data_IF_710564863086
#
_entry.id   IF_710564863086
#
_cell.length_a   1.000
_cell.length_b   1.000
_cell.length_c   1.000
_cell.angle_alpha   90.00
_cell.angle_beta   90.00
_cell.angle_gamma   90.00
#
_symmetry.space_group_name_H-M   'P 1'
#
loop_
_entity.id
_entity.type
_entity.pdbx_description
1 polymer ?
#
# COMPACT_ATOMS: atom_id res chain seq x y z
N UNK A 1 60.04 -78.30 -24.28
CA UNK A 1 59.66 -77.65 -22.84
C UNK A 1 60.51 -77.12 -21.94
N UNK A 2 60.67 -75.89 -21.61
CA UNK A 2 61.64 -74.64 -21.04
C UNK A 2 61.24 -75.35 -19.44
N UNK A 3 62.20 -76.58 -18.49
CA UNK A 3 61.77 -76.04 -17.13
C UNK A 3 61.90 -74.78 -16.86
N UNK A 4 60.66 -74.35 -15.42
CA UNK A 4 61.26 -73.32 -15.23
C UNK A 4 62.03 -73.34 -13.99
N UNK A 5 63.01 -72.47 -13.63
CA UNK A 5 64.48 -71.92 -12.46
C UNK A 5 63.15 -72.21 -11.24
N UNK A 6 63.68 -73.22 -10.20
CA UNK A 6 62.85 -73.37 -9.31
C UNK A 6 63.38 -72.54 -7.79
N UNK A 7 64.65 -71.86 -8.14
CA UNK A 7 65.00 -70.92 -7.17
C UNK A 7 64.61 -68.86 -7.28
N UNK A 8 63.34 -69.10 -8.14
CA UNK A 8 62.83 -67.77 -8.47
C UNK A 8 62.05 -67.82 -6.74
N UNK A 9 61.97 -66.15 -6.36
CA UNK A 9 61.40 -66.48 -4.81
C UNK A 9 59.67 -65.98 -5.62
N UNK A 10 59.38 -65.88 -6.26
CA UNK A 10 58.09 -65.82 -6.63
C UNK A 10 57.08 -67.56 -6.42
N UNK A 11 58.17 -68.26 -6.69
CA UNK A 11 57.46 -69.25 -6.44
C UNK A 11 57.78 -70.18 -4.99
N UNK A 12 58.75 -69.47 -3.94
CA UNK A 12 59.06 -69.97 -2.76
C UNK A 12 58.30 -69.13 -1.71
N UNK A 13 57.60 -68.19 -1.83
CA UNK A 13 56.37 -68.22 -1.02
C UNK A 13 54.81 -68.60 -1.06
N UNK A 14 54.99 -69.83 -0.02
CA UNK A 14 53.79 -70.25 0.67
C UNK A 14 53.01 -69.30 0.91
N UNK A 15 52.69 -68.08 0.38
CA UNK A 15 51.28 -67.53 1.20
C UNK A 15 50.25 -67.56 0.10
N UNK A 16 49.43 -67.60 0.32
CA UNK A 16 48.10 -67.23 -0.11
C UNK A 16 47.73 -66.12 -0.82
N UNK A 17 48.13 -66.34 -2.09
CA UNK A 17 48.08 -64.84 -2.11
C UNK A 17 46.37 -63.97 -2.85
N UNK A 18 45.39 -64.72 -2.27
CA UNK A 18 43.97 -64.25 -2.85
C UNK A 18 43.64 -63.09 -1.45
N UNK A 19 44.26 -61.86 -1.55
CA UNK A 19 43.55 -60.77 -1.03
C UNK A 19 43.17 -60.08 -2.05
N UNK A 20 41.93 -59.80 -2.25
CA UNK A 20 40.59 -58.71 -3.10
C UNK A 20 40.63 -57.79 -1.98
N UNK A 21 40.98 -56.80 -1.92
CA UNK A 21 41.12 -55.78 -1.01
C UNK A 21 39.91 -55.56 -1.33
N UNK A 22 39.15 -55.20 0.35
CA UNK A 22 37.45 -55.10 0.62
C UNK A 22 37.80 -53.78 0.19
N UNK A 23 36.42 -53.77 -1.00
CA UNK A 23 35.87 -52.45 -1.45
C UNK A 23 35.15 -51.85 -0.30
N UNK A 24 35.54 -50.29 -0.70
CA UNK A 24 34.98 -49.15 0.46
C UNK A 24 33.51 -49.62 0.10
N UNK A 25 33.09 -50.02 -0.72
CA UNK A 25 31.46 -50.33 -0.95
C UNK A 25 30.54 -51.27 -0.04
N UNK A 26 32.15 -52.37 0.76
CA UNK A 26 31.11 -53.38 1.37
C UNK A 26 30.67 -52.62 3.21
N UNK A 27 31.60 -51.42 3.39
CA UNK A 27 30.79 -51.04 4.91
C UNK A 27 29.26 -50.00 4.11
N UNK A 28 28.62 -50.61 5.28
CA UNK A 28 27.40 -50.32 5.13
C UNK A 28 27.25 -48.91 6.03
N UNK A 29 26.79 -48.06 5.67
CA UNK A 29 26.66 -46.71 5.50
C UNK A 29 26.49 -46.95 7.42
N UNK A 30 27.12 -46.15 8.40
CA UNK A 30 27.08 -46.06 10.14
C UNK A 30 26.03 -44.86 10.13
N UNK A 31 24.88 -44.18 9.21
CA UNK A 31 23.80 -43.77 9.12
C UNK A 31 22.65 -44.26 8.50
N UNK A 32 21.89 -44.15 8.47
CA UNK A 32 20.38 -44.59 7.48
C UNK A 32 20.66 -43.26 6.72
N UNK A 33 20.27 -43.87 5.12
CA UNK A 33 20.61 -43.44 4.14
C UNK A 33 19.19 -42.39 4.40
N UNK A 34 19.43 -40.87 3.84
CA UNK A 34 18.75 -39.90 4.53
C UNK A 34 18.76 -39.66 6.09
N UNK A 35 19.53 -39.99 6.59
CA UNK A 35 19.68 -39.23 8.36
C UNK A 35 20.81 -37.68 7.86
N UNK A 36 21.06 -37.64 6.56
CA UNK A 36 21.78 -36.13 6.60
C UNK A 36 20.54 -35.07 5.62
N UNK A 37 19.17 -35.22 5.32
CA UNK A 37 18.34 -34.87 4.46
C UNK A 37 17.18 -34.31 5.62
N UNK A 38 17.93 -33.20 5.59
CA UNK A 38 17.32 -31.82 6.47
C UNK A 38 15.92 -31.53 5.83
N UNK A 39 14.46 -31.88 5.93
CA UNK A 39 13.68 -31.86 5.45
C UNK A 39 13.70 -30.52 6.35
N UNK A 40 13.57 -29.58 5.56
CA UNK A 40 13.33 -28.09 5.56
C UNK A 40 12.37 -27.48 5.61
N UNK A 41 11.69 -26.98 6.94
CA UNK A 41 10.33 -26.55 7.56
C UNK A 41 9.66 -25.94 6.26
N UNK A 42 8.33 -26.31 6.09
CA UNK A 42 7.91 -25.78 4.72
C UNK A 42 7.97 -24.06 5.12
N UNK A 43 8.80 -23.80 4.85
CA UNK A 43 8.97 -21.86 4.98
C UNK A 43 9.90 -21.13 4.01
N UNK A 44 9.60 -20.52 3.72
CA UNK A 44 10.74 -19.55 2.28
C UNK A 44 11.58 -19.12 3.54
N UNK A 45 12.87 -18.96 3.05
CA UNK A 45 14.21 -18.74 3.59
C UNK A 45 13.63 -17.07 3.66
N UNK A 46 14.20 -16.33 4.41
CA UNK A 46 13.89 -14.93 4.41
C UNK A 46 14.34 -14.29 3.00
N UNK A 47 15.14 -14.43 2.65
CA UNK A 47 15.85 -14.82 0.82
C UNK A 47 14.70 -14.92 0.01
N UNK A 48 14.37 -15.85 0.25
CA UNK A 48 13.06 -16.51 -0.76
C UNK A 48 12.14 -15.47 -0.53
N UNK A 49 11.84 -15.58 0.46
CA UNK A 49 10.37 -14.65 0.84
C UNK A 49 10.10 -12.88 0.24
N UNK A 50 11.99 -12.90 0.40
CA UNK A 50 11.49 -11.34 -0.30
C UNK A 50 11.30 -11.33 -1.64
N UNK A 51 12.09 -12.49 -2.42
CA UNK A 51 12.29 -13.31 -3.60
C UNK A 51 11.28 -12.72 -4.38
N UNK A 52 9.89 -13.59 -3.52
CA UNK A 52 8.82 -13.99 -3.50
C UNK A 52 7.66 -12.43 -3.64
N UNK A 53 7.76 -11.66 -2.84
CA UNK A 53 7.07 -10.28 -2.35
C UNK A 53 7.89 -9.70 -4.00
N UNK A 54 9.07 -9.82 -4.05
CA UNK A 54 9.58 -8.88 -5.08
C UNK A 54 8.70 -8.97 -6.76
N UNK A 55 8.65 -10.78 -6.61
CA UNK A 55 7.85 -11.15 -8.31
C UNK A 55 6.44 -11.05 -8.05
N UNK A 56 5.73 -11.27 -6.63
CA UNK A 56 4.37 -10.38 -6.61
C UNK A 56 4.31 -8.89 -7.06
N UNK A 57 5.12 -8.12 -6.62
CA UNK A 57 5.23 -6.96 -6.70
C UNK A 57 5.43 -6.79 -8.23
N UNK A 58 6.46 -6.93 -8.47
CA UNK A 58 6.14 -6.85 -10.52
C UNK A 58 5.19 -7.56 -11.04
N UNK A 59 4.68 -8.71 -11.04
CA UNK A 59 3.04 -8.94 -11.70
C UNK A 59 2.14 -7.94 -11.32
N UNK A 60 1.80 -7.25 -10.00
CA UNK A 60 1.03 -6.39 -9.65
C UNK A 60 1.38 -4.97 -10.63
N UNK A 61 2.56 -4.69 -10.90
CA UNK A 61 3.11 -3.64 -11.37
C UNK A 61 2.91 -3.70 -13.53
N UNK A 62 3.08 -5.08 -13.53
CA UNK A 62 2.65 -5.44 -14.62
C UNK A 62 1.08 -5.39 -15.45
N UNK A 63 0.39 -6.14 -14.23
CA UNK A 63 -1.00 -6.06 -14.06
C UNK A 63 -1.31 -4.57 -14.00
N UNK A 64 -0.78 -3.76 -13.22
CA UNK A 64 -1.49 -2.24 -13.16
C UNK A 64 -0.88 -1.65 -14.55
N UNK A 65 0.09 -1.61 -15.10
CA UNK A 65 0.73 -1.10 -16.08
C UNK A 65 -0.97 -1.87 -17.31
N UNK A 66 -0.78 -2.28 -17.55
CA UNK A 66 -2.16 -3.26 -18.26
C UNK A 66 -3.49 -2.62 -17.75
N UNK A 67 -3.93 -2.49 -16.74
CA UNK A 67 -4.96 -2.11 -16.57
C UNK A 67 -5.30 -0.33 -16.19
N UNK A 68 -4.60 0.34 -16.19
CA UNK A 68 -4.60 1.65 -15.58
C UNK A 68 -3.95 2.31 -16.45
N UNK A 69 -2.72 2.05 -17.49
CA UNK A 69 -2.14 2.70 -18.33
C UNK A 69 -2.72 2.71 -19.90
N UNK A 70 -3.87 3.04 -20.43
CA UNK A 70 -4.40 2.69 -21.19
C UNK A 70 -3.47 2.77 -22.70
N UNK A 71 -2.67 1.81 -23.35
CA UNK A 71 -2.00 2.38 -24.58
C UNK A 71 -2.51 2.75 -25.73
N UNK A 72 -3.62 3.65 -25.43
CA UNK A 72 -4.42 3.86 -26.49
C UNK A 72 -4.10 4.64 -27.36
N UNK A 73 -3.58 5.05 -28.27
CA UNK A 73 -3.10 6.34 -29.01
C UNK A 73 -4.13 7.60 -28.56
N UNK A 74 -5.60 7.62 -29.26
CA UNK A 74 -6.49 8.48 -28.39
C UNK A 74 -6.28 9.28 -26.99
N UNK A 75 -5.49 8.66 -26.08
CA UNK A 75 -5.57 8.77 -24.75
C UNK A 75 -4.11 9.25 -24.57
N UNK A 76 -3.17 9.02 -25.27
CA UNK A 76 -1.75 10.02 -25.30
C UNK A 76 -2.23 11.40 -26.05
N UNK A 77 -3.17 11.40 -27.31
CA UNK A 77 -3.27 12.67 -27.54
C UNK A 77 -4.11 13.79 -26.63
N UNK A 78 -5.03 13.37 -26.11
CA UNK A 78 -5.93 13.55 -24.84
C UNK A 78 -5.04 14.38 -23.58
N UNK A 79 -4.58 13.05 -23.74
CA UNK A 79 -3.03 13.85 -21.99
C UNK A 79 -2.26 15.01 -22.59
N UNK A 80 -1.57 14.53 -24.10
CA UNK A 80 -0.92 15.71 -24.66
C UNK A 80 -1.69 17.10 -24.54
N UNK A 81 -2.62 17.04 -24.72
CA UNK A 81 -3.82 18.23 -24.92
C UNK A 81 -4.10 18.71 -23.12
N UNK A 82 -4.26 17.91 -22.45
CA UNK A 82 -4.62 18.00 -21.12
C UNK A 82 -3.09 18.97 -20.34
N UNK A 83 -1.81 18.35 -20.54
CA UNK A 83 -0.50 18.50 -20.32
C UNK A 83 -0.38 19.75 -20.83
N UNK A 84 -0.84 20.06 -22.14
CA UNK A 84 -0.28 21.57 -22.68
C UNK A 84 -1.28 22.22 -21.91
N UNK A 85 -2.40 21.99 -21.44
CA UNK A 85 -3.57 23.26 -20.65
C UNK A 85 -3.17 23.26 -19.29
N UNK A 86 -2.65 22.28 -18.36
CA UNK A 86 -2.00 22.51 -17.39
C UNK A 86 -0.35 23.45 -17.17
N UNK A 87 0.36 23.19 -18.14
CA UNK A 87 1.31 23.83 -18.72
C UNK A 87 0.98 25.04 -19.04
N UNK A 88 0.03 25.73 -19.77
CA UNK A 88 -0.39 27.36 -19.61
C UNK A 88 -1.04 27.61 -19.06
N UNK A 89 -1.40 26.99 -17.76
CA UNK A 89 -2.26 27.72 -16.73
C UNK A 89 -0.82 27.83 -15.89
N UNK A 90 0.31 27.34 -15.55
CA UNK A 90 1.40 27.37 -15.04
C UNK A 90 2.13 28.71 -15.00
N UNK A 91 2.35 28.75 -16.32
CA UNK A 91 2.99 29.73 -17.35
C UNK A 91 2.49 31.18 -17.42
N UNK A 92 1.01 31.07 -17.53
CA UNK A 92 0.32 32.37 -17.23
C UNK A 92 -0.26 32.91 -16.21
N UNK A 93 -0.07 31.52 -14.95
CA UNK A 93 0.25 32.34 -13.50
C UNK A 93 1.49 32.67 -13.25
N UNK A 94 2.59 32.46 -13.77
CA UNK A 94 4.26 32.57 -13.45
C UNK A 94 4.13 34.23 -14.22
N UNK A 95 3.54 34.10 -15.35
CA UNK A 95 3.36 35.52 -16.00
C UNK A 95 2.69 36.47 -15.51
N UNK A 96 1.19 36.18 -14.75
CA UNK A 96 1.01 36.65 -13.98
C UNK A 96 1.23 37.72 -12.35
N UNK A 97 2.42 36.99 -12.09
CA UNK A 97 3.20 37.27 -10.81
C UNK A 97 4.37 37.84 -11.57
N UNK A 98 5.23 37.68 -12.53
CA UNK A 98 5.74 38.85 -13.02
C UNK A 98 5.46 40.30 -13.49
N UNK A 99 4.43 40.23 -14.03
CA UNK A 99 4.28 41.48 -15.19
C UNK A 99 3.84 42.52 -14.19
N UNK A 100 3.15 42.90 -12.85
CA UNK A 100 3.09 44.01 -12.12
C UNK A 100 4.73 44.17 -11.91
N UNK A 101 5.46 43.81 -12.07
CA UNK A 101 7.24 44.38 -11.92
C UNK A 101 7.33 44.82 -13.18
N UNK A 102 6.96 44.51 -13.83
CA UNK A 102 7.34 45.47 -15.59
C UNK A 102 6.23 46.77 -15.77
N UNK A 103 5.32 46.65 -15.93
CA UNK A 103 3.79 47.60 -15.59
C UNK A 103 3.39 47.58 -14.58
N UNK A 104 3.62 48.62 -13.63
CA UNK A 104 3.06 48.54 -12.05
C UNK A 104 1.26 49.26 -12.58
N UNK A 105 1.49 50.29 -13.30
CA UNK A 105 0.16 50.96 -13.46
C UNK A 105 -0.94 50.24 -14.28
N UNK A 106 -0.46 48.97 -14.61
CA UNK A 106 -1.55 48.70 -15.80
C UNK A 106 -2.26 47.32 -15.08
N UNK A 107 -2.81 47.61 -14.40
CA UNK A 107 -3.91 46.08 -13.22
C UNK A 107 -4.54 45.73 -14.41
N UNK A 108 -4.77 45.79 -15.44
CA UNK A 108 -5.30 45.28 -16.91
C UNK A 108 -4.47 43.78 -17.09
N UNK A 109 -3.10 44.56 -17.41
CA UNK A 109 -1.87 43.35 -17.72
C UNK A 109 -2.30 41.90 -17.15
N UNK A 110 -2.47 42.14 -15.34
CA UNK A 110 -3.03 40.77 -14.41
C UNK A 110 -4.18 40.06 -14.51
N UNK A 111 -5.22 40.89 -14.99
CA UNK A 111 -6.41 40.18 -15.32
C UNK A 111 -6.07 39.55 -16.47
N UNK A 112 -5.55 40.01 -17.51
CA UNK A 112 -5.84 39.53 -18.57
C UNK A 112 -4.56 37.91 -18.25
N UNK A 113 -3.60 37.88 -17.79
CA UNK A 113 -3.01 36.60 -17.61
C UNK A 113 -4.13 35.67 -16.94
N UNK A 114 -4.42 36.21 -15.39
CA UNK A 114 -5.04 35.52 -14.61
C UNK A 114 -6.66 34.77 -15.13
N UNK A 115 -7.15 35.40 -15.84
CA UNK A 115 -9.04 35.32 -16.23
C UNK A 115 -8.18 33.53 -17.39
N UNK A 116 -7.93 33.78 -18.09
CA UNK A 116 -7.20 32.93 -18.90
C UNK A 116 -6.61 31.61 -18.72
N UNK A 117 -6.20 32.20 -17.41
CA UNK A 117 -5.35 30.93 -16.00
C UNK A 117 -6.38 30.13 -15.60
N UNK A 118 -7.32 30.51 -14.92
CA UNK A 118 -8.49 30.16 -14.38
C UNK A 118 -9.06 29.08 -15.92
N UNK A 119 -9.85 29.35 -16.82
CA UNK A 119 -10.02 29.45 -18.25
C UNK A 119 -9.51 27.78 -18.48
N UNK A 120 -8.11 28.05 -18.51
CA UNK A 120 -7.41 26.73 -18.83
C UNK A 120 -7.67 25.57 -17.44
N UNK A 121 -7.70 26.46 -16.41
CA UNK A 121 -7.58 25.21 -15.10
C UNK A 121 -9.25 24.03 -15.32
N UNK A 122 -9.96 24.97 -15.79
CA UNK A 122 -11.95 24.74 -15.92
C UNK A 122 -11.60 23.26 -16.83
N UNK A 123 -10.82 24.40 -18.33
CA UNK A 123 -10.54 23.25 -19.35
C UNK A 123 -10.19 22.52 -19.34
N UNK A 124 -9.16 21.99 -18.48
CA UNK A 124 -8.12 20.76 -17.78
C UNK A 124 -8.76 19.97 -17.56
N UNK A 125 -9.72 20.34 -16.13
CA UNK A 125 -10.46 19.47 -15.37
C UNK A 125 -11.60 18.89 -16.10
N UNK A 126 -12.80 19.65 -17.00
CA UNK A 126 -13.33 19.17 -17.64
C UNK A 126 -13.04 18.58 -18.78
N UNK A 127 -11.88 17.99 -19.85
CA UNK A 127 -11.18 17.36 -20.38
C UNK A 127 -10.67 16.09 -19.64
N UNK A 128 -10.64 16.16 -18.58
CA UNK A 128 -9.94 14.93 -17.57
C UNK A 128 -11.34 14.25 -17.48
N UNK A 129 -12.26 14.65 -16.79
CA UNK A 129 -13.78 14.48 -15.74
C UNK A 129 -14.32 13.92 -17.57
N UNK A 130 -14.67 14.50 -18.32
CA UNK A 130 -15.10 14.23 -19.59
C UNK A 130 -15.05 13.46 -20.32
N UNK A 131 -13.56 13.47 -21.00
CA UNK A 131 -12.97 12.78 -21.81
C UNK A 131 -11.81 11.34 -21.90
N UNK A 132 -10.87 12.05 -21.32
CA UNK A 132 -9.88 11.02 -20.52
C UNK A 132 -10.47 9.71 -19.90
N UNK A 133 -11.53 10.36 -18.85
CA UNK A 133 -12.43 9.46 -17.82
C UNK A 133 -12.90 8.63 -18.35
N UNK A 134 -13.75 8.57 -19.78
CA UNK A 134 -14.00 8.01 -20.21
C UNK A 134 -13.40 6.40 -20.89
N UNK A 135 -12.37 7.49 -21.79
CA UNK A 135 -11.60 6.40 -22.35
C UNK A 135 -10.91 5.09 -21.58
N UNK A 136 -11.16 6.23 -20.10
CA UNK A 136 -10.08 5.03 -19.12
C UNK A 136 -11.44 4.33 -19.06
N UNK A 137 -11.98 3.77 -18.54
CA UNK A 137 -13.37 4.05 -17.49
C UNK A 137 -13.48 2.65 -19.46
N UNK A 138 -13.82 3.09 -20.16
CA UNK A 138 -13.83 1.71 -21.69
C UNK A 138 -12.49 0.88 -21.38
N UNK A 139 -11.67 1.36 -21.97
CA UNK A 139 -10.30 0.85 -21.41
C UNK A 139 -10.38 -0.41 -20.53
N UNK A 140 -10.32 -0.01 -19.22
CA UNK A 140 -11.09 -0.79 -18.31
C UNK A 140 -12.02 -2.07 -18.48
N UNK A 141 -13.36 -1.48 -19.08
CA UNK A 141 -14.10 -2.09 -19.32
C UNK A 141 -13.54 -3.14 -20.37
N UNK A 142 -13.66 -3.18 -21.37
CA UNK A 142 -12.53 -4.19 -22.18
C UNK A 142 -11.51 -4.55 -21.95
N UNK A 143 -10.60 -4.54 -20.47
CA UNK A 143 -9.73 -5.28 -20.19
C UNK A 143 -10.81 -6.25 -19.30
N UNK A 144 -11.55 -5.68 -18.65
CA UNK A 144 -12.42 -6.64 -17.70
C UNK A 144 -13.20 -7.93 -17.99
N UNK A 145 -13.65 -7.36 -19.84
CA UNK A 145 -14.16 -8.31 -20.64
C UNK A 145 -13.06 -9.13 -21.51
N UNK A 146 -12.11 -9.36 -20.94
CA UNK A 146 -10.74 -10.20 -21.70
C UNK A 146 -10.22 -10.73 -20.87
N UNK A 147 -9.71 -10.33 -19.91
CA UNK A 147 -9.08 -10.94 -18.53
C UNK A 147 -10.26 -10.48 -17.53
N UNK A 148 -11.36 -11.26 -17.18
CA UNK A 148 -12.42 -11.58 -16.49
C UNK A 148 -11.15 -11.99 -14.70
N UNK A 149 -11.02 -12.80 -15.05
CA UNK A 149 -9.73 -14.07 -14.25
C UNK A 149 -8.56 -13.15 -13.25
N UNK A 150 -8.09 -12.38 -14.46
CA UNK A 150 -7.23 -11.58 -13.69
C UNK A 150 -7.74 -10.38 -13.32
N UNK A 151 -8.22 -9.71 -13.47
CA UNK A 151 -9.44 -8.46 -13.16
C UNK A 151 -9.65 -8.95 -11.33
N UNK A 152 -10.23 -9.81 -11.41
CA UNK A 152 -10.56 -10.40 -10.14
C UNK A 152 -9.66 -10.30 -9.16
N UNK A 153 -8.62 -11.30 -9.65
CA UNK A 153 -7.08 -10.79 -8.73
C UNK A 153 -7.03 -9.80 -8.33
N UNK A 154 -6.40 -9.29 -9.15
CA UNK A 154 -5.93 -7.47 -9.27
C UNK A 154 -7.00 -7.04 -8.17
N UNK A 155 -8.17 -6.77 -8.04
CA UNK A 155 -8.72 -5.79 -7.32
C UNK A 155 -8.73 -7.14 -5.71
N UNK A 156 -9.01 -7.93 -5.90
CA UNK A 156 -8.71 -8.99 -4.67
C UNK A 156 -7.77 -8.93 -3.84
N UNK A 157 -6.23 -8.39 -4.75
CA UNK A 157 -4.88 -8.14 -4.35
C UNK A 157 -5.10 -6.58 -3.78
N UNK A 158 -5.48 -5.41 -4.74
CA UNK A 158 -5.54 -4.53 -4.34
C UNK A 158 -6.10 -4.04 -2.95
N UNK A 159 -7.10 -4.70 -3.22
CA UNK A 159 -8.51 -4.31 -1.30
C UNK A 159 -7.26 -5.25 -0.39
N UNK A 160 -6.43 -6.06 -0.67
CA UNK A 160 -6.17 -6.97 0.70
C UNK A 160 -4.70 -5.92 0.82
N UNK A 161 -3.78 -5.40 -0.20
CA UNK A 161 -3.07 -4.62 -0.15
C UNK A 161 -3.46 -2.94 0.68
N UNK A 162 -4.85 -2.98 0.31
CA UNK A 162 -5.26 -1.35 0.88
C UNK A 162 -5.48 -1.95 3.02
N UNK A 163 -6.22 -2.65 2.53
CA UNK A 163 -6.54 -3.34 4.51
C UNK A 163 -5.66 -3.37 4.92
N UNK A 164 -4.14 -3.69 4.19
CA UNK A 164 -2.64 -4.02 4.91
C UNK A 164 -2.22 -2.71 5.36
N UNK A 165 -2.24 -1.60 4.20
CA UNK A 165 -1.76 -0.20 4.39
C UNK A 165 -2.28 0.64 5.25
N UNK A 166 -4.16 0.24 5.56
CA UNK A 166 -4.65 0.63 6.69
C UNK A 166 -4.62 0.75 7.84
N UNK A 167 -4.11 -0.78 7.46
CA UNK A 167 -3.13 -1.53 9.27
C UNK A 167 -2.16 -0.93 9.54
N UNK A 168 -1.61 -0.96 8.74
CA UNK A 168 0.35 -0.22 8.89
C UNK A 168 0.04 0.83 8.97
N UNK A 169 -0.69 1.84 8.60
CA UNK A 169 -1.32 2.89 9.20
C UNK A 169 -1.85 3.65 10.61
N UNK A 170 -2.49 2.56 10.47
CA UNK A 170 -3.24 2.63 11.56
C UNK A 170 -2.31 2.04 12.85
N UNK A 171 -1.55 1.44 12.94
CA UNK A 171 -0.44 1.15 13.52
C UNK A 171 0.52 1.97 13.84
N UNK A 172 1.03 2.96 12.72
CA UNK A 172 1.73 3.82 12.71
C UNK A 172 0.88 5.36 13.56
N UNK A 173 -0.36 5.65 13.24
CA UNK A 173 -1.10 6.37 13.95
C UNK A 173 -1.31 5.92 15.86
N UNK A 174 -1.19 4.64 15.85
CA UNK A 174 -1.52 4.50 17.28
C UNK A 174 -0.39 4.39 17.80
N UNK A 175 1.48 4.27 16.94
CA UNK A 175 2.00 4.03 17.63
C UNK A 175 2.60 5.96 18.34
N UNK A 176 2.16 7.05 17.17
CA UNK A 176 2.40 7.96 16.93
C UNK A 176 1.44 8.75 18.14
N UNK A 177 0.23 8.21 17.92
CA UNK A 177 -0.14 8.60 19.70
C UNK A 177 0.04 8.15 20.45
N UNK A 178 0.84 7.22 21.06
CA UNK A 178 1.62 6.42 22.18
C UNK A 178 2.31 6.99 22.15
N UNK A 179 3.61 7.64 21.54
CA UNK A 179 4.42 8.24 21.86
C UNK A 179 4.45 9.89 21.97
N UNK A 180 3.09 10.28 21.50
CA UNK A 180 2.83 11.98 21.60
C UNK A 180 2.23 11.89 23.09
N UNK A 181 1.51 10.54 23.62
CA UNK A 181 1.39 10.47 24.70
C UNK A 181 2.89 10.72 26.28
N UNK A 182 2.61 11.69 26.63
CA UNK A 182 3.84 11.93 27.48
C UNK A 182 3.65 10.73 28.95
N UNK A 183 5.23 10.26 28.69
CA UNK A 183 6.07 9.00 29.27
C UNK A 183 5.90 9.47 30.71
N UNK A 184 4.74 9.31 31.60
CA UNK A 184 4.64 9.78 33.27
C UNK A 184 5.65 8.36 34.03
N UNK A 185 6.71 9.00 33.48
CA UNK A 185 7.59 8.19 34.17
C UNK A 185 7.76 8.48 35.97
N UNK A 186 7.51 7.39 36.78
CA UNK A 186 7.53 7.24 38.57
C UNK A 186 8.40 6.99 37.91
N UNK A 187 9.14 7.95 39.27
CA UNK A 187 10.44 7.49 40.16
C UNK A 187 11.30 8.88 40.65
N UNK A 188 11.33 9.04 41.51
CA UNK A 188 11.15 10.03 42.87
C UNK A 188 12.33 10.65 42.95
N UNK A 189 12.48 12.01 43.69
CA UNK A 189 13.79 12.83 44.48
C UNK A 189 14.47 13.47 43.64
N UNK A 190 14.51 15.33 43.57
CA UNK A 190 15.07 15.73 44.25
C UNK A 190 14.35 17.23 43.62
N UNK A 191 14.58 18.48 44.56
CA UNK A 191 14.58 19.72 44.48
C UNK A 191 12.68 20.22 43.69
N UNK A 192 12.13 21.23 44.68
CA UNK A 192 10.68 21.29 44.40
C UNK A 192 11.01 22.35 43.86
N UNK A 193 9.26 22.48 43.45
CA UNK A 193 8.64 23.31 43.77
C UNK A 193 6.92 22.98 42.90
N UNK A 194 5.69 23.27 43.89
CA UNK A 194 4.85 24.34 43.92
C UNK A 194 3.62 23.85 42.55
N UNK A 195 2.74 22.59 43.31
CA UNK A 195 1.45 22.77 42.47
C UNK A 195 0.80 23.65 41.76
N UNK A 196 0.26 23.36 40.98
CA UNK A 196 -0.88 24.21 40.55
C UNK A 196 -1.66 22.91 39.55
N UNK A 197 -2.76 22.93 40.41
CA UNK A 197 -4.05 21.90 39.65
C UNK A 197 -4.35 22.52 38.39
N UNK A 198 -4.76 21.49 37.41
CA UNK A 198 -5.53 22.40 36.51
C UNK A 198 -6.75 23.08 36.46
N UNK A 199 -6.49 24.41 36.14
CA UNK A 199 -7.93 25.00 36.32
C UNK A 199 -9.14 24.46 35.22
N UNK A 200 -10.61 24.51 35.59
CA UNK A 200 -11.66 23.84 35.35
C UNK A 200 -11.53 24.16 33.19
N UNK A 201 -11.12 25.61 33.21
CA UNK A 201 -11.18 25.59 32.00
C UNK A 201 -10.06 24.48 30.58
N UNK A 202 -9.02 24.32 31.59
CA UNK A 202 -7.93 23.59 30.54
C UNK A 202 -8.50 22.08 30.18
N UNK A 203 -10.10 21.52 31.81
CA UNK A 203 -10.54 20.31 31.16
C UNK A 203 -11.51 20.85 30.45
N UNK A 204 -12.34 21.63 30.64
CA UNK A 204 -13.22 22.01 29.67
C UNK A 204 -12.37 21.96 27.97
N UNK A 205 -11.42 22.72 27.39
CA UNK A 205 -10.57 22.99 26.56
C UNK A 205 -10.37 21.19 25.72
N UNK A 206 -9.88 20.71 26.71
CA UNK A 206 -10.00 19.13 26.60
C UNK A 206 -10.67 18.19 26.29
N UNK A 207 -12.10 18.55 26.72
CA UNK A 207 -13.57 17.98 26.23
C UNK A 207 -13.92 18.75 25.45
N UNK A 208 -13.63 20.10 25.07
CA UNK A 208 -14.76 20.65 23.60
C UNK A 208 -13.60 19.92 22.31
N UNK A 209 -12.53 20.06 22.92
CA UNK A 209 -11.25 19.12 21.47
C UNK A 209 -11.82 17.87 21.59
N UNK A 210 -11.80 17.03 22.24
CA UNK A 210 -12.76 15.51 21.81
C UNK A 210 -13.63 15.70 21.49
N UNK A 211 -14.83 16.17 21.62
CA UNK A 211 -15.77 16.55 21.46
C UNK A 211 -15.69 17.17 19.59
N UNK A 212 -14.93 18.00 19.44
CA UNK A 212 -14.70 18.49 18.13
C UNK A 212 -14.10 16.98 17.28
N UNK A 213 -13.21 16.48 17.42
CA UNK A 213 -12.44 15.32 17.31
C UNK A 213 -13.38 14.49 17.01
N UNK A 214 -14.12 14.01 17.76
CA UNK A 214 -15.47 13.03 17.73
C UNK A 214 -16.87 13.37 17.03
N UNK A 215 -16.64 14.57 16.63
CA UNK A 215 -17.46 15.29 15.41
C UNK A 215 -16.87 15.22 14.31
N UNK A 216 -15.68 15.74 14.32
CA UNK A 216 -15.06 15.34 12.90
C UNK A 216 -14.29 14.05 12.43
N UNK A 217 -14.34 12.99 13.20
CA UNK A 217 -14.25 11.53 13.12
C UNK A 217 -15.55 10.86 12.80
N UNK A 218 -17.34 11.38 13.17
CA UNK A 218 -18.05 11.15 12.67
C UNK A 218 -18.48 11.45 11.04
N UNK A 219 -17.93 13.07 11.00
CA UNK A 219 -18.10 13.33 9.81
C UNK A 219 -17.15 12.98 8.63
N UNK A 220 -16.20 12.52 9.04
CA UNK A 220 -15.50 11.72 8.27
C UNK A 220 -15.51 9.74 7.80
N UNK A 221 -16.25 9.26 8.66
CA UNK A 221 -17.40 8.17 8.82
C UNK A 221 -18.27 8.50 7.63
N UNK A 222 -19.37 9.74 8.35
CA UNK A 222 -20.08 9.38 7.58
C UNK A 222 -20.00 10.06 5.74
N UNK A 223 -18.70 10.75 5.41
CA UNK A 223 -18.48 11.05 4.24
C UNK A 223 -17.92 9.47 3.65
N UNK A 224 -17.42 8.84 4.22
CA UNK A 224 -16.63 7.78 3.81
C UNK A 224 -18.01 6.64 3.30
N UNK A 225 -19.17 6.90 3.70
CA UNK A 225 -20.40 6.10 3.25
C UNK A 225 -21.16 6.25 2.07
N UNK A 226 -21.59 5.35 1.36
CA UNK A 226 -21.63 5.42 -0.34
C UNK A 226 -22.90 6.36 0.09
N UNK A 227 -23.59 7.29 -0.77
CA UNK A 227 -25.01 8.21 -0.62
C UNK A 227 -26.56 7.23 -0.69
N UNK A 228 -26.05 6.02 -0.97
CA UNK A 228 -27.04 5.27 -0.59
C UNK A 228 -27.99 4.57 0.99
N UNK A 229 -26.23 4.30 1.82
CA UNK A 229 -26.82 4.31 3.18
C UNK A 229 -27.01 5.22 4.02
N UNK A 230 -26.07 6.85 3.50
CA UNK A 230 -26.26 7.96 4.48
C UNK A 230 -28.01 8.45 4.55
N UNK A 231 -28.81 7.88 3.38
CA UNK A 231 -29.75 8.30 2.64
C UNK A 231 -30.95 7.03 3.43
N UNK A 232 -30.35 6.01 3.73
CA UNK A 232 -31.39 4.71 4.25
C UNK A 232 -31.23 4.92 6.09
N UNK A 233 -30.05 5.38 6.88
CA UNK A 233 -29.35 5.81 7.74
C UNK A 233 -30.28 7.05 8.15
N UNK A 234 -30.40 8.34 7.74
CA UNK A 234 -31.65 9.56 7.75
C UNK A 234 -33.29 8.68 7.71
N UNK A 235 -33.20 8.34 6.99
CA UNK A 235 -34.95 7.84 6.69
C UNK A 235 -34.99 6.80 7.82
N UNK A 236 -34.47 5.99 8.23
CA UNK A 236 -34.15 5.10 9.45
C UNK A 236 -34.57 6.32 10.95
N UNK A 237 -33.25 7.35 11.22
CA UNK A 237 -33.78 8.08 12.19
C UNK A 237 -34.75 8.84 12.13
N UNK A 238 -35.52 9.63 10.76
CA UNK A 238 -36.95 10.35 11.09
C UNK A 238 -37.64 9.45 11.09
N UNK A 239 -37.47 7.88 10.99
CA UNK A 239 -38.81 6.56 11.24
C UNK A 239 -38.81 6.78 13.09
N UNK A 240 -37.20 6.55 13.16
CA UNK A 240 -37.71 6.41 14.80
C UNK A 240 -37.67 7.36 15.52
N UNK A 241 -37.66 8.49 15.22
CA UNK A 241 -37.89 9.93 15.92
C UNK A 241 -39.91 10.17 15.70
N UNK A 242 -40.38 9.96 14.57
CA UNK A 242 -41.19 9.21 14.35
C UNK A 242 -42.01 8.42 15.29
N UNK A 243 -41.81 7.75 15.08
CA UNK A 243 -42.42 6.54 16.22
C UNK A 243 -41.70 6.41 17.83
N UNK A 244 -41.02 7.44 18.31
CA UNK A 244 -40.77 7.72 19.37
C UNK A 244 -41.73 8.72 19.96
N UNK A 245 -41.87 9.85 18.96
CA UNK A 245 -43.10 10.82 18.96
C UNK A 245 -44.34 10.15 19.05
N UNK A 246 -44.95 9.21 18.03
CA UNK A 246 -45.91 8.44 18.51
C UNK A 246 -46.17 7.76 20.15
N UNK A 247 -44.94 7.08 20.43
CA UNK A 247 -44.60 6.36 21.61
C UNK A 247 -44.90 7.21 23.20
N UNK A 248 -44.62 8.43 22.60
CA UNK A 248 -45.00 9.84 23.65
C UNK A 248 -45.99 10.70 23.79
N UNK A 249 -47.18 10.26 22.67
CA UNK A 249 -48.30 10.95 22.50
C UNK A 249 -49.28 9.56 23.17
N UNK A 250 -48.72 8.63 22.99
CA UNK A 250 -50.06 7.26 23.79
C UNK A 250 -49.18 7.20 25.17
N UNK A 251 -48.33 7.71 25.67
CA UNK A 251 -48.46 7.61 27.10
C UNK A 251 -48.77 8.57 27.86
N UNK A 252 -49.55 9.68 27.55
CA UNK A 252 -50.13 10.96 28.34
C UNK A 252 -51.83 10.76 28.49
#
# INVERSE_FOLDING_TARGET
MSQRNPMNERYQSEQPKGQTKKSAAAAKPKAKAAASVYVRPAGHTPKEKKAIKKAQRAKQAELDRMFYNPPTEQYKKLRRIWWVLLISAIVLTVLGMIMPNFMPDNIWATWICIIPAYGCIIGALWLDFSKIRKVRRAYQMEMMKKHPKEVKQHMATNAANQVAQQKEDARKAKKEAKAAKPVKRFGHVFGGKKEAEPSAEQEAQKKAAAEKEAAEAKAKEDASKPIAQLKAEREAAKKAEREAAAHEDCSK
#
